data_IF_335871756064
#
_entry.id   IF_335871756064
#
_cell.length_a   1.000
_cell.length_b   1.000
_cell.length_c   1.000
_cell.angle_alpha   90.00
_cell.angle_beta   90.00
_cell.angle_gamma   90.00
#
_symmetry.space_group_name_H-M   'P 1'
#
loop_
_entity.id
_entity.type
_entity.pdbx_description
1 polymer ?
#
# COMPACT_ATOMS: atom_id res chain seq x y z
N UNK A 1 1.86 20.23 25.47
CA UNK A 1 2.45 19.89 24.00
C UNK A 1 2.51 20.65 23.23
N UNK A 2 3.97 20.85 22.90
CA UNK A 2 4.76 21.77 22.34
C UNK A 2 4.35 21.63 20.83
N UNK A 3 4.12 22.50 19.99
CA UNK A 3 4.41 22.16 18.81
C UNK A 3 5.55 21.57 17.77
N UNK A 4 4.72 20.17 17.06
CA UNK A 4 5.96 19.43 16.73
C UNK A 4 6.60 20.36 15.49
N UNK A 5 7.68 20.52 15.39
CA UNK A 5 8.64 21.07 14.44
C UNK A 5 8.33 20.25 12.94
N UNK A 6 7.97 21.10 11.88
CA UNK A 6 7.93 20.55 10.83
C UNK A 6 9.11 19.89 9.78
N UNK A 7 10.09 19.76 10.58
CA UNK A 7 11.12 19.83 10.21
C UNK A 7 11.45 18.16 10.55
N UNK A 8 11.03 17.75 12.11
CA UNK A 8 10.92 16.59 12.65
C UNK A 8 9.66 15.79 12.06
N UNK A 9 8.23 16.54 11.91
CA UNK A 9 7.29 15.89 11.13
C UNK A 9 7.87 15.01 9.89
N UNK A 10 8.80 15.75 8.89
CA UNK A 10 9.28 15.78 7.31
C UNK A 10 10.09 14.02 7.96
N UNK A 11 10.75 14.26 8.69
CA UNK A 11 11.94 13.19 9.03
C UNK A 11 10.87 12.12 9.39
N UNK A 12 10.17 11.91 10.19
CA UNK A 12 9.20 11.11 10.64
C UNK A 12 8.60 10.00 9.29
N UNK A 13 8.44 10.92 8.38
CA UNK A 13 7.32 10.67 7.58
C UNK A 13 8.37 9.63 6.59
N UNK A 14 9.86 10.19 6.33
CA UNK A 14 10.83 9.74 5.23
C UNK A 14 11.60 8.80 5.95
N UNK A 15 11.27 8.57 7.14
CA UNK A 15 12.08 7.09 7.52
C UNK A 15 11.54 5.67 7.22
N UNK A 16 12.49 5.10 6.74
CA UNK A 16 12.78 3.93 6.44
C UNK A 16 11.38 2.84 6.70
N UNK A 17 11.11 2.84 7.36
CA UNK A 17 10.12 1.92 8.04
C UNK A 17 8.51 2.87 7.78
N UNK A 18 8.44 3.89 7.71
CA UNK A 18 7.40 4.70 7.42
C UNK A 18 7.15 4.61 5.48
N UNK A 19 8.58 4.64 4.97
CA UNK A 19 8.43 4.00 4.08
C UNK A 19 8.35 2.83 2.78
N UNK A 20 8.37 2.13 3.98
CA UNK A 20 8.38 0.98 3.61
C UNK A 20 6.90 0.31 3.19
N UNK A 21 6.12 0.96 4.96
CA UNK A 21 4.56 0.61 4.61
C UNK A 21 3.84 1.53 3.42
N UNK A 22 4.59 2.93 3.04
CA UNK A 22 4.17 3.64 1.50
C UNK A 22 4.55 2.41 0.55
N UNK A 23 5.86 2.18 0.28
CA UNK A 23 5.60 1.22 -0.48
C UNK A 23 4.82 0.19 -0.81
N UNK A 24 4.74 -1.15 0.34
CA UNK A 24 3.90 -1.63 0.41
C UNK A 24 2.10 -0.96 -0.34
N UNK A 25 1.49 -0.17 0.24
CA UNK A 25 0.50 0.57 -0.16
C UNK A 25 0.27 0.62 -1.64
N UNK A 26 1.84 1.38 -2.14
CA UNK A 26 1.98 1.41 -3.68
C UNK A 26 2.25 0.62 -4.38
N UNK A 27 2.47 -0.11 -4.11
CA UNK A 27 2.79 -1.82 -4.91
C UNK A 27 1.27 -2.15 -5.07
N UNK A 28 0.12 -2.51 -4.15
CA UNK A 28 -0.92 -2.77 -4.02
C UNK A 28 -1.89 -2.31 -4.47
N UNK A 29 -1.86 -0.47 -4.99
CA UNK A 29 -2.50 0.07 -5.76
C UNK A 29 -1.88 -0.68 -7.57
N UNK A 30 -0.82 -0.28 -7.35
CA UNK A 30 0.03 -0.58 -8.78
C UNK A 30 -1.19 -2.15 -9.09
N UNK A 31 -0.69 -2.98 -8.54
CA UNK A 31 -1.58 -4.59 -8.80
C UNK A 31 -2.65 -4.37 -9.01
N UNK A 32 -3.33 -3.61 -7.76
CA UNK A 32 -5.08 -3.47 -8.53
C UNK A 32 -5.15 -2.31 -9.96
N UNK A 33 -4.96 -1.54 -10.42
CA UNK A 33 -4.42 -0.99 -11.75
C UNK A 33 -4.05 -1.13 -12.36
N UNK A 34 -2.78 -1.62 -12.87
CA UNK A 34 -1.77 -2.10 -13.94
C UNK A 34 -2.25 -3.93 -14.10
N UNK A 35 -1.91 -4.48 -13.31
CA UNK A 35 -2.33 -5.73 -13.31
C UNK A 35 -3.13 -6.44 -14.14
N UNK A 36 -4.43 -6.21 -13.74
CA UNK A 36 -5.72 -6.43 -14.49
C UNK A 36 -5.51 -6.13 -16.40
N UNK A 37 -4.51 -5.01 -16.58
CA UNK A 37 -4.65 -4.49 -17.59
C UNK A 37 -3.54 -4.83 -18.23
N UNK A 38 -2.41 -5.38 -17.86
CA UNK A 38 -1.29 -5.88 -18.74
C UNK A 38 -1.59 -7.11 -19.33
N UNK A 39 -2.85 -7.95 -19.11
CA UNK A 39 -3.07 -8.91 -19.85
C UNK A 39 -4.45 -8.49 -21.16
N UNK A 40 -3.75 -7.82 -21.71
CA UNK A 40 -4.48 -7.22 -22.74
C UNK A 40 -5.00 -8.42 -23.31
N UNK A 41 -6.26 -8.43 -24.33
CA UNK A 41 -7.18 -9.45 -24.60
C UNK A 41 -6.27 -10.35 -25.75
N UNK A 42 -5.30 -11.46 -25.57
CA UNK A 42 -5.23 -12.00 -26.37
C UNK A 42 -6.35 -13.21 -26.65
N UNK A 43 -7.00 -13.49 -27.58
CA UNK A 43 -8.36 -13.47 -27.45
C UNK A 43 -8.85 -15.09 -27.59
N UNK A 44 -7.58 -15.79 -27.57
CA UNK A 44 -7.62 -17.48 -27.26
C UNK A 44 -7.96 -17.74 -25.60
N UNK A 45 -7.45 -16.62 -24.49
CA UNK A 45 -7.81 -17.13 -23.09
C UNK A 45 -7.98 -16.83 -22.24
N UNK A 46 -9.56 -15.70 -23.06
CA UNK A 46 -10.59 -15.09 -21.77
C UNK A 46 -10.81 -15.24 -20.85
N UNK A 47 -10.99 -16.51 -20.02
CA UNK A 47 -10.59 -17.02 -18.99
C UNK A 47 -10.05 -17.41 -18.12
N UNK A 48 -8.97 -17.26 -18.55
CA UNK A 48 -7.31 -17.39 -17.77
C UNK A 48 -7.40 -16.03 -17.75
N UNK A 49 -7.23 -14.83 -18.20
CA UNK A 49 -6.84 -13.75 -18.18
C UNK A 49 -7.65 -12.68 -17.29
N UNK A 50 -9.46 -13.47 -16.74
CA UNK A 50 -9.98 -12.77 -16.08
C UNK A 50 -10.09 -12.80 -14.65
N UNK A 51 -9.31 -14.80 -15.19
CA UNK A 51 -8.92 -15.63 -13.52
C UNK A 51 -7.67 -14.31 -12.86
N UNK A 52 -6.78 -14.05 -13.55
CA UNK A 52 -5.55 -13.73 -13.41
C UNK A 52 -5.75 -12.34 -12.95
N UNK A 53 -6.74 -11.71 -13.75
CA UNK A 53 -6.82 -10.14 -13.45
C UNK A 53 -7.62 -9.41 -11.78
N UNK A 54 -8.78 -10.95 -11.95
CA UNK A 54 -8.73 -11.26 -10.13
C UNK A 54 -7.87 -11.41 -9.65
N UNK A 55 -7.39 -12.44 -9.45
CA UNK A 55 -6.53 -12.86 -8.96
C UNK A 55 -5.46 -11.05 -8.45
N UNK A 56 -4.77 -10.43 -9.60
CA UNK A 56 -4.26 -9.45 -9.11
C UNK A 56 -5.03 -8.44 -8.67
N UNK A 57 -6.37 -7.87 -8.95
CA UNK A 57 -7.13 -7.41 -7.83
C UNK A 57 -7.22 -7.85 -6.46
N UNK A 58 -7.55 -8.80 -5.92
CA UNK A 58 -7.65 -8.95 -4.98
C UNK A 58 -6.58 -8.87 -3.85
N UNK A 59 -5.09 -9.71 -4.69
CA UNK A 59 -3.76 -9.14 -4.42
C UNK A 59 -3.71 -7.43 -3.54
N UNK A 60 -3.77 -7.07 -4.84
CA UNK A 60 -3.69 -5.42 -4.72
C UNK A 60 -4.50 -4.82 -3.40
N UNK A 61 -5.55 -5.15 -3.58
CA UNK A 61 -6.77 -4.89 -2.92
C UNK A 61 -5.88 -5.28 -1.04
N UNK A 62 -5.76 -6.64 -0.88
CA UNK A 62 -5.47 -6.82 0.46
C UNK A 62 -4.51 -5.92 0.78
N UNK A 63 -2.90 -5.93 0.03
CA UNK A 63 -1.66 -5.42 0.11
C UNK A 63 -2.02 -3.88 0.77
N UNK A 64 -2.79 -2.99 -0.39
CA UNK A 64 -3.32 -2.13 0.22
C UNK A 64 -3.93 -1.97 1.46
N UNK A 65 -4.79 -2.74 1.63
CA UNK A 65 -5.88 -2.46 3.18
C UNK A 65 -4.65 -3.19 4.37
N UNK A 66 -3.90 -4.17 4.73
CA UNK A 66 -2.62 -4.19 5.17
C UNK A 66 -1.58 -3.68 5.45
N UNK A 67 -1.24 -2.77 4.27
CA UNK A 67 -0.71 -1.72 4.36
C UNK A 67 -1.15 -0.14 5.11
N UNK A 68 -2.46 0.00 4.64
CA UNK A 68 -3.17 1.02 5.45
C UNK A 68 -3.26 0.86 7.10
N UNK A 69 -3.71 -0.49 7.44
CA UNK A 69 -3.96 -0.44 9.15
C UNK A 69 -2.03 -0.72 9.42
N UNK A 70 -0.98 -1.64 8.66
CA UNK A 70 0.21 -1.19 9.55
C UNK A 70 0.52 0.88 9.65
N UNK A 71 0.14 1.41 8.35
CA UNK A 71 0.12 2.60 8.92
C UNK A 71 -0.50 3.02 9.96
N UNK A 72 -1.56 2.79 10.24
CA UNK A 72 -2.91 3.42 11.13
C UNK A 72 -1.97 2.84 12.60
N UNK A 73 -1.29 1.42 13.04
CA UNK A 73 -0.94 0.69 13.64
C UNK A 73 0.26 1.40 14.25
N UNK A 74 0.66 1.56 13.49
CA UNK A 74 2.24 2.23 13.96
C UNK A 74 2.05 3.86 14.48
N UNK A 75 1.51 4.65 13.49
CA UNK A 75 1.10 5.89 14.44
C UNK A 75 1.08 5.71 15.38
N UNK A 76 -0.55 5.12 15.60
CA UNK A 76 -0.94 4.65 17.68
C UNK A 76 0.07 4.20 18.20
N UNK A 77 0.84 3.04 17.91
CA UNK A 77 2.36 2.56 18.49
C UNK A 77 3.14 3.59 19.11
N UNK A 78 3.83 4.56 17.99
CA UNK A 78 4.13 5.51 18.27
C UNK A 78 3.99 6.74 19.26
N UNK A 79 2.61 7.33 18.95
CA UNK A 79 1.71 8.03 19.43
C UNK A 79 1.89 7.87 21.47
N UNK A 80 1.38 6.68 21.25
CA UNK A 80 0.85 5.41 22.79
C UNK A 80 2.96 5.57 23.46
N UNK A 81 4.20 5.38 22.62
CA UNK A 81 5.30 5.30 23.09
C UNK A 81 6.17 6.94 23.62
N UNK A 82 5.34 7.90 23.31
CA UNK A 82 5.78 8.59 23.76
C UNK A 82 5.10 10.05 24.37
N UNK A 83 3.76 9.08 24.68
CA UNK A 83 2.89 9.92 26.21
C UNK A 83 3.17 9.26 27.35
#
# INVERSE_FOLDING_TARGET
MDPVDAEEALTYAVSREMVAIYLVILVGILLRLVGPRIFFPISRFLAVERLLGTVFTVVGFVATFVGSVALLYKLVADAVARA
#
